data_IF_635664910900
#
_entry.id   IF_635664910900
#
_cell.length_a   1.000
_cell.length_b   1.000
_cell.length_c   1.000
_cell.angle_alpha   90.00
_cell.angle_beta   90.00
_cell.angle_gamma   90.00
#
_symmetry.space_group_name_H-M   'P 1'
#
loop_
_entity.id
_entity.type
_entity.pdbx_description
1 polymer ?
#
# COMPACT_ATOMS: atom_id res chain seq x y z
N UNK A 1 -3.03 7.46 22.59
CA UNK A 1 -3.07 7.19 20.88
C UNK A 1 -1.61 7.25 20.85
N UNK A 2 -0.72 5.97 20.52
CA UNK A 2 0.41 6.20 19.62
C UNK A 2 0.24 6.38 18.09
N UNK A 3 1.43 6.46 17.70
CA UNK A 3 1.16 6.48 15.98
C UNK A 3 1.08 5.40 15.44
N UNK A 4 1.22 4.27 15.61
CA UNK A 4 0.68 2.65 15.43
C UNK A 4 -0.54 2.34 15.66
N UNK A 5 -1.21 2.86 16.19
CA UNK A 5 -2.48 2.82 16.62
C UNK A 5 -3.43 3.66 15.90
N UNK A 6 -2.83 5.17 15.58
CA UNK A 6 -3.15 6.04 14.71
C UNK A 6 -3.23 5.53 13.41
N UNK A 7 -2.23 5.39 12.78
CA UNK A 7 -2.34 4.54 11.22
C UNK A 7 -3.54 3.35 11.36
N UNK A 8 -3.41 2.51 12.41
CA UNK A 8 -4.01 1.15 12.25
C UNK A 8 -5.49 1.63 12.11
N UNK A 9 -6.22 2.80 13.10
CA UNK A 9 -7.76 3.32 12.61
C UNK A 9 -8.06 4.19 11.79
N UNK A 10 -7.25 4.63 10.82
CA UNK A 10 -7.06 5.29 9.49
C UNK A 10 -7.53 4.34 8.66
N UNK A 11 -6.35 3.56 8.44
CA UNK A 11 -6.49 2.64 7.48
C UNK A 11 -7.85 1.85 6.98
N UNK A 12 -8.14 1.22 8.72
CA UNK A 12 -9.92 0.72 8.85
C UNK A 12 -10.63 1.11 8.50
N UNK A 13 -10.81 1.93 8.89
CA UNK A 13 -12.04 3.41 8.67
C UNK A 13 -12.38 3.84 7.03
N UNK A 14 -10.52 4.21 6.49
CA UNK A 14 -10.95 4.03 5.38
C UNK A 14 -10.81 2.78 4.32
N UNK A 15 -10.33 1.74 4.60
CA UNK A 15 -10.57 0.37 4.02
C UNK A 15 -12.36 0.27 4.02
N UNK A 16 -12.79 0.18 5.31
CA UNK A 16 -14.71 0.49 5.35
C UNK A 16 -15.69 1.27 4.81
N UNK A 17 -15.26 2.44 4.66
CA UNK A 17 -15.57 3.92 3.75
C UNK A 17 -15.24 3.42 2.03
N UNK A 18 -14.67 2.59 1.74
CA UNK A 18 -14.66 2.20 0.16
C UNK A 18 -14.70 0.61 -0.31
N UNK A 19 -15.37 0.08 0.91
CA UNK A 19 -15.43 -1.25 0.52
C UNK A 19 -14.36 -1.61 0.06
N UNK A 20 -13.27 -1.99 0.43
CA UNK A 20 -11.82 -2.55 -0.17
C UNK A 20 -11.81 -3.78 0.47
N UNK A 21 -11.12 -4.70 -0.70
CA UNK A 21 -10.97 -6.19 -0.02
C UNK A 21 -9.56 -6.52 1.29
N UNK A 22 -8.81 -5.32 0.74
CA UNK A 22 -7.55 -4.88 1.47
C UNK A 22 -7.45 -3.55 1.31
N UNK A 23 -6.18 -2.71 2.25
CA UNK A 23 -5.87 -1.49 2.25
C UNK A 23 -4.39 -1.38 3.67
N UNK A 24 -3.59 -0.91 3.11
CA UNK A 24 -2.19 -0.52 3.87
C UNK A 24 -2.33 1.24 3.75
N UNK A 25 -1.02 1.67 4.74
CA UNK A 25 -0.66 2.74 5.16
C UNK A 25 1.04 2.62 4.89
N UNK A 26 1.75 3.23 4.13
CA UNK A 26 3.17 3.02 3.76
C UNK A 26 3.58 4.54 3.76
N UNK A 27 4.65 4.62 4.67
CA UNK A 27 5.43 5.95 4.86
C UNK A 27 6.71 5.66 4.59
N UNK A 28 7.37 6.95 4.11
CA UNK A 28 8.79 7.43 3.08
C UNK A 28 10.11 7.48 4.55
N UNK A 29 10.98 6.75 4.19
CA UNK A 29 11.89 6.62 4.81
C UNK A 29 13.06 7.62 3.81
N UNK A 30 13.21 8.53 3.72
CA UNK A 30 14.09 8.92 3.22
C UNK A 30 15.79 9.00 3.06
N UNK A 31 16.20 8.29 4.52
CA UNK A 31 17.40 8.17 4.64
C UNK A 31 17.80 6.94 3.82
N UNK A 32 16.67 6.11 3.92
CA UNK A 32 17.40 4.37 3.03
C UNK A 32 16.24 4.44 1.14
N UNK A 33 15.95 5.54 1.01
CA UNK A 33 14.95 5.84 -0.11
C UNK A 33 14.14 4.42 -0.47
N UNK A 34 13.38 4.22 0.54
CA UNK A 34 12.37 3.11 0.75
C UNK A 34 11.11 3.86 1.17
N UNK A 35 10.18 2.90 0.98
CA UNK A 35 8.61 3.16 1.44
C UNK A 35 8.39 2.03 1.98
N UNK A 36 7.71 2.03 3.60
CA UNK A 36 7.59 1.11 4.63
C UNK A 36 6.05 0.77 4.49
N UNK A 37 5.32 -0.49 4.61
CA UNK A 37 4.31 -0.30 5.21
C UNK A 37 4.36 -0.35 6.93
N UNK A 38 3.65 0.56 6.75
CA UNK A 38 2.88 0.57 8.85
C UNK A 38 2.40 0.25 9.49
N UNK A 39 1.25 0.32 8.64
CA UNK A 39 0.10 -0.39 8.58
C UNK A 39 -0.90 -0.63 7.92
N UNK A 40 -1.77 -2.10 7.93
CA UNK A 40 -2.17 -3.23 6.82
C UNK A 40 -3.69 -3.67 7.45
N UNK A 41 -4.83 -3.67 6.67
CA UNK A 41 -5.69 -4.57 6.73
C UNK A 41 -6.48 -5.32 6.16
N UNK A 42 -7.62 -6.32 6.09
CA UNK A 42 -7.71 -7.14 4.86
C UNK A 42 -6.92 -8.09 4.78
N UNK A 43 -7.21 -8.67 3.45
CA UNK A 43 -6.29 -9.93 3.05
C UNK A 43 -4.74 -9.29 3.16
N UNK A 44 -3.59 -10.64 4.07
CA UNK A 44 -2.35 -11.03 3.78
C UNK A 44 -2.10 -10.10 4.41
N UNK A 45 -2.73 -8.61 5.14
CA UNK A 45 -2.13 -7.62 6.27
C UNK A 45 -1.17 -8.00 7.03
N UNK A 46 -1.15 -9.48 7.80
CA UNK A 46 -0.11 -9.45 8.41
C UNK A 46 1.21 -9.84 8.05
N UNK A 47 1.26 -10.65 6.67
CA UNK A 47 2.17 -10.63 6.02
C UNK A 47 3.14 -9.46 5.16
N UNK A 48 2.66 -8.36 5.18
CA UNK A 48 2.64 -7.34 4.38
C UNK A 48 3.40 -6.33 5.85
N UNK A 49 2.87 -5.78 6.42
CA UNK A 49 3.34 -5.24 7.15
C UNK A 49 5.23 -4.71 8.27
N UNK A 50 5.70 -3.81 8.21
CA UNK A 50 6.69 -3.82 7.96
C UNK A 50 7.75 -4.09 6.84
N UNK A 51 6.88 -5.21 5.33
CA UNK A 51 7.93 -4.92 4.12
C UNK A 51 7.90 -3.48 3.64
N UNK A 52 9.25 -3.81 3.04
CA UNK A 52 9.91 -2.05 2.70
C UNK A 52 9.72 -2.63 0.95
N UNK A 53 9.79 -1.33 0.14
CA UNK A 53 9.71 -1.29 -1.22
C UNK A 53 10.54 -0.22 -1.69
N UNK A 54 11.77 0.31 -2.54
CA UNK A 54 12.71 1.19 -3.26
C UNK A 54 11.27 2.33 -3.25
N UNK A 55 11.51 3.30 -3.24
CA UNK A 55 10.66 4.54 -3.60
C UNK A 55 10.27 4.70 -4.89
N UNK A 56 11.07 4.14 -6.27
CA UNK A 56 11.22 3.89 -7.44
C UNK A 56 9.86 3.19 -8.25
N UNK A 57 9.95 2.33 -6.83
CA UNK A 57 9.09 0.90 -7.68
C UNK A 57 7.36 1.22 -7.08
N UNK A 58 6.44 0.53 -7.99
CA UNK A 58 5.02 0.15 -8.03
C UNK A 58 4.25 1.29 -8.04
N UNK A 59 3.04 1.04 -7.70
CA UNK A 59 1.86 2.31 -7.70
C UNK A 59 2.11 3.53 -6.37
N UNK A 60 2.45 2.36 -5.45
CA UNK A 60 2.90 3.58 -4.14
C UNK A 60 3.79 4.32 -4.56
N UNK A 61 5.43 4.26 -5.17
CA UNK A 61 6.31 4.70 -5.65
C UNK A 61 6.26 5.56 -6.34
N UNK A 62 5.50 5.54 -6.92
CA UNK A 62 5.15 6.69 -8.33
C UNK A 62 4.18 7.62 -7.75
N UNK A 63 3.10 7.53 -6.54
CA UNK A 63 2.29 8.50 -6.26
C UNK A 63 3.26 9.18 -5.12
N UNK A 64 4.12 8.61 -4.54
CA UNK A 64 5.35 9.29 -3.45
C UNK A 64 5.57 10.34 -3.89
N UNK A 65 6.20 9.74 -5.72
CA UNK A 65 6.96 10.48 -6.55
C UNK A 65 6.49 11.75 -6.93
N UNK A 66 4.90 11.33 -7.14
CA UNK A 66 4.41 12.81 -7.97
C UNK A 66 3.53 13.54 -7.40
N UNK A 67 2.86 13.56 -6.02
CA UNK A 67 2.28 13.92 -5.23
C UNK A 67 0.80 14.14 -5.37
N UNK A 68 0.43 12.92 -6.79
CA UNK A 68 -0.75 12.61 -7.33
C UNK A 68 -1.08 11.59 -7.51
N UNK A 69 -2.68 11.25 -6.88
CA UNK A 69 -3.41 10.22 -6.57
C UNK A 69 -3.01 8.79 -7.82
N UNK A 70 -3.65 7.93 -7.50
CA UNK A 70 -3.77 7.09 -8.61
C UNK A 70 -4.89 6.57 -8.43
N UNK A 71 -5.64 5.94 -9.66
CA UNK A 71 -6.79 4.97 -9.91
C UNK A 71 -6.24 4.27 -11.25
N UNK A 72 -6.40 2.92 -10.81
CA UNK A 72 -5.99 1.81 -11.40
C UNK A 72 -7.55 0.93 -11.49
N UNK A 73 -7.98 0.79 -12.52
CA UNK A 73 -9.10 -0.50 -12.31
C UNK A 73 -9.01 -1.61 -12.64
N UNK A 74 -7.74 -1.89 -13.31
CA UNK A 74 -6.91 -2.85 -13.84
C UNK A 74 -5.34 -3.12 -13.59
N UNK A 75 -5.22 -3.68 -12.35
CA UNK A 75 -3.64 -3.52 -12.54
C UNK A 75 -2.51 -4.51 -13.88
N UNK A 76 -3.25 -5.35 -14.16
CA UNK A 76 -2.69 -6.09 -15.65
C UNK A 76 -2.21 -5.28 -16.57
N UNK A 77 -3.13 -3.99 -16.49
CA UNK A 77 -2.86 -2.94 -18.24
C UNK A 77 -2.19 -1.91 -17.26
N UNK A 78 -1.48 -2.02 -16.23
CA UNK A 78 -0.64 -0.63 -15.30
C UNK A 78 0.64 -1.38 -15.60
N UNK A 79 1.46 -0.77 -15.96
CA UNK A 79 2.95 -0.93 -16.18
C UNK A 79 3.64 -0.61 -14.67
N UNK A 80 2.99 0.22 -13.55
CA UNK A 80 3.42 0.56 -12.69
C UNK A 80 2.81 -0.52 -11.16
N UNK A 81 2.06 -1.43 -11.69
CA UNK A 81 2.12 -2.13 -10.99
C UNK A 81 3.31 -3.68 -10.76
N UNK A 82 3.33 -3.56 -9.24
CA UNK A 82 4.26 -4.46 -8.60
C UNK A 82 3.87 -5.94 -7.57
N UNK A 83 3.83 -6.57 -8.35
CA UNK A 83 3.29 -7.46 -7.92
C UNK A 83 4.38 -8.46 -6.70
N UNK A 84 5.42 -8.16 -6.56
CA UNK A 84 6.01 -8.36 -5.41
C UNK A 84 5.14 -8.77 -4.09
N UNK A 85 4.73 -7.67 -3.60
CA UNK A 85 3.55 -7.26 -2.65
C UNK A 85 2.53 -8.75 -2.33
N UNK A 86 2.23 -8.86 -3.45
CA UNK A 86 1.04 -9.99 -3.97
C UNK A 86 1.82 -11.06 -3.66
N UNK A 87 2.90 -11.24 -4.09
CA UNK A 87 3.74 -13.06 -3.84
C UNK A 87 3.91 -12.70 -2.27
N UNK A 88 4.46 -12.35 -1.62
CA UNK A 88 4.40 -12.02 -0.42
C UNK A 88 3.52 -12.55 0.56
N UNK A 89 2.19 -11.78 0.07
CA UNK A 89 0.91 -11.64 0.77
C UNK A 89 0.14 -13.27 0.78
N UNK A 90 0.27 -13.34 -0.34
CA UNK A 90 -0.64 -14.38 -1.35
C UNK A 90 -2.44 -13.44 -1.63
N UNK A 91 -2.45 -12.36 -1.61
CA UNK A 91 -3.44 -11.26 -2.04
C UNK A 91 -2.96 -11.05 -3.52
N UNK A 92 -4.03 -11.20 -4.07
CA UNK A 92 -4.40 -11.14 -5.46
C UNK A 92 -4.83 -9.90 -5.72
N UNK A 93 -3.76 -8.54 -5.94
CA UNK A 93 -4.39 -7.20 -6.44
C UNK A 93 -5.20 -7.25 -7.82
N UNK A 94 -6.50 -6.91 -7.79
CA UNK A 94 -6.90 -6.47 -9.21
C UNK A 94 -7.08 -4.83 -9.76
N UNK A 95 -7.23 -4.04 -8.71
CA UNK A 95 -7.50 -2.74 -8.65
C UNK A 95 -6.53 -2.10 -7.61
N UNK A 96 -6.24 -0.88 -7.64
CA UNK A 96 -6.17 -0.03 -7.00
C UNK A 96 -6.26 1.49 -7.05
N UNK A 97 -6.76 2.18 -5.49
CA UNK A 97 -6.67 3.47 -5.50
C UNK A 97 -5.40 4.02 -4.22
N UNK A 98 -4.93 4.46 -4.57
CA UNK A 98 -3.36 5.10 -4.24
C UNK A 98 -3.36 6.48 -3.94
#
# INVERSE_FOLDING_TARGET
MDMQEILSKVITSTNEIFDAEAGSVALLEPSRQEIVIRAAVGAGADAVRGLSLPVDKGVIGWVASHETPALIPDVTQDARFFGDIDKSSGFHTKSILC
#
